data_IF_786590386814
#
_entry.id   IF_786590386814
#
_cell.length_a   1.000
_cell.length_b   1.000
_cell.length_c   1.000
_cell.angle_alpha   90.00
_cell.angle_beta   90.00
_cell.angle_gamma   90.00
#
_symmetry.space_group_name_H-M   'P 1'
#
loop_
_entity.id
_entity.type
_entity.pdbx_description
1 polymer ?
#
# COMPACT_ATOMS: atom_id res chain seq x y z
N UNK A 1 -1.41 34.49 37.18
CA UNK A 1 -0.32 33.83 36.09
C UNK A 1 -0.58 32.32 36.03
N UNK A 2 -0.86 32.08 35.17
CA UNK A 2 -0.60 30.98 34.73
C UNK A 2 0.13 30.55 33.83
N UNK A 3 0.70 29.21 34.72
CA UNK A 3 2.12 28.71 33.84
C UNK A 3 1.58 27.89 33.11
N UNK A 4 2.10 27.63 31.60
CA UNK A 4 1.35 27.05 30.45
C UNK A 4 2.24 25.92 30.66
N UNK A 5 1.95 24.47 31.18
CA UNK A 5 2.33 23.44 31.25
C UNK A 5 2.84 23.04 29.91
N UNK A 6 4.30 22.81 28.96
CA UNK A 6 4.72 22.54 28.04
C UNK A 6 4.36 21.25 27.86
N UNK A 7 3.87 20.49 27.08
CA UNK A 7 3.28 19.11 26.69
C UNK A 7 5.07 18.87 26.48
N UNK A 8 5.49 17.47 27.33
CA UNK A 8 6.59 16.94 27.06
C UNK A 8 6.35 16.40 25.60
N UNK A 9 7.66 16.24 24.64
CA UNK A 9 7.21 15.33 23.46
C UNK A 9 7.16 14.16 23.51
N UNK A 10 6.17 13.65 22.74
CA UNK A 10 5.77 12.19 23.27
C UNK A 10 7.34 11.21 22.65
N UNK A 11 7.48 10.18 24.16
CA UNK A 11 8.59 9.01 23.46
C UNK A 11 8.95 8.54 22.23
N UNK A 12 8.05 8.66 20.83
CA UNK A 12 8.02 8.17 19.76
C UNK A 12 8.88 9.52 18.88
N UNK A 13 8.94 10.25 19.71
CA UNK A 13 9.22 11.49 18.47
C UNK A 13 10.96 11.88 18.89
N UNK A 14 10.94 11.09 19.57
CA UNK A 14 12.80 10.89 20.29
C UNK A 14 13.44 9.72 19.46
N UNK A 15 13.08 8.51 19.10
CA UNK A 15 13.38 7.82 18.36
C UNK A 15 14.43 8.37 17.65
N UNK A 16 15.46 7.69 17.36
CA UNK A 16 16.81 7.83 16.22
C UNK A 16 15.93 6.88 14.68
N UNK A 17 16.56 7.80 13.77
CA UNK A 17 16.17 7.59 12.53
C UNK A 17 16.44 5.83 11.76
N UNK A 18 17.29 5.17 12.58
CA UNK A 18 17.81 4.01 12.86
C UNK A 18 17.19 3.18 12.71
N UNK A 19 16.23 3.50 14.01
CA UNK A 19 15.11 2.54 15.04
C UNK A 19 14.06 2.46 14.21
N UNK A 20 13.15 4.03 13.48
CA UNK A 20 12.50 3.86 12.74
C UNK A 20 12.59 3.03 11.61
N UNK A 21 13.94 2.88 10.75
CA UNK A 21 13.74 2.28 9.85
C UNK A 21 14.04 0.96 10.09
N UNK A 22 14.44 0.30 11.32
CA UNK A 22 14.36 -0.87 11.97
C UNK A 22 13.00 -1.21 11.70
N UNK A 23 12.04 -0.23 12.44
CA UNK A 23 10.60 -0.52 12.34
C UNK A 23 9.88 -0.89 11.17
N UNK A 24 10.47 -0.31 10.55
CA UNK A 24 9.92 -0.30 9.11
C UNK A 24 10.20 -1.64 8.74
N UNK A 25 11.67 -2.66 8.69
CA UNK A 25 12.03 -3.65 8.01
C UNK A 25 11.31 -4.89 8.76
N UNK A 26 11.29 -4.34 10.36
CA UNK A 26 10.40 -5.42 11.22
C UNK A 26 8.55 -5.59 10.50
N UNK A 27 8.12 -4.19 10.04
CA UNK A 27 6.84 -4.22 9.76
C UNK A 27 6.69 -5.17 8.23
N UNK A 28 7.91 -4.66 7.27
CA UNK A 28 7.48 -5.62 5.98
C UNK A 28 7.95 -7.18 6.37
N UNK A 29 8.75 -7.74 7.28
CA UNK A 29 8.74 -9.01 7.65
C UNK A 29 7.77 -9.65 8.25
N UNK A 30 6.47 -8.70 8.36
CA UNK A 30 5.71 -9.42 8.64
C UNK A 30 4.24 -9.66 7.90
N UNK A 31 3.92 -10.96 7.34
CA UNK A 31 3.13 -10.96 6.71
C UNK A 31 1.98 -10.58 6.58
N UNK A 32 1.50 -10.36 7.99
CA UNK A 32 0.18 -9.79 8.40
C UNK A 32 -1.35 -8.38 8.02
N UNK A 33 0.35 -7.72 7.68
CA UNK A 33 0.18 -6.00 7.60
C UNK A 33 0.06 -5.71 6.02
N UNK A 34 0.22 -6.00 5.20
CA UNK A 34 0.51 -6.11 4.15
C UNK A 34 -1.04 -5.25 3.46
N UNK A 35 -0.27 -3.54 2.84
CA UNK A 35 -0.83 -3.42 1.86
C UNK A 35 -1.35 -1.68 2.06
N UNK A 36 -1.60 -1.47 3.77
CA UNK A 36 -1.91 -0.13 4.13
C UNK A 36 -0.72 0.46 5.01
N UNK A 37 0.41 -0.10 5.04
CA UNK A 37 1.21 0.08 6.30
C UNK A 37 2.10 1.45 5.48
N UNK A 38 2.19 1.46 4.38
CA UNK A 38 3.11 2.33 3.92
C UNK A 38 2.37 4.06 4.18
N UNK A 39 0.97 4.19 4.20
CA UNK A 39 -0.01 4.91 4.22
C UNK A 39 0.18 5.55 5.84
N UNK A 40 -0.26 4.40 6.49
CA UNK A 40 -0.12 4.58 7.72
C UNK A 40 0.86 5.15 8.58
N UNK A 41 2.00 4.32 8.48
CA UNK A 41 3.21 4.87 8.97
C UNK A 41 3.26 6.14 8.62
N UNK A 42 3.54 6.80 6.86
CA UNK A 42 3.39 7.68 7.12
C UNK A 42 2.05 9.41 7.72
N UNK A 43 1.25 8.71 7.89
CA UNK A 43 0.61 9.68 8.58
C UNK A 43 0.81 10.19 10.44
N UNK A 44 1.95 9.41 10.77
CA UNK A 44 2.09 8.83 12.15
C UNK A 44 2.57 10.28 12.27
N UNK A 45 3.87 11.04 11.42
CA UNK A 45 4.04 12.38 12.47
C UNK A 45 5.00 12.63 10.74
N UNK A 46 5.34 14.21 10.60
CA UNK A 46 6.38 14.47 9.90
C UNK A 46 7.38 13.74 9.22
N UNK A 47 8.26 13.48 10.40
CA UNK A 47 9.14 12.41 10.43
C UNK A 47 9.34 11.38 9.57
N UNK A 48 8.23 10.66 10.49
CA UNK A 48 7.97 9.56 10.48
C UNK A 48 7.49 9.66 8.53
N UNK A 49 6.40 10.24 8.28
CA UNK A 49 6.49 10.30 6.46
C UNK A 49 7.54 10.88 5.54
N UNK A 50 8.71 11.72 6.13
CA UNK A 50 9.65 11.66 5.00
C UNK A 50 10.56 10.26 5.30
N UNK A 51 11.04 9.69 6.20
CA UNK A 51 11.53 8.14 6.47
C UNK A 51 10.55 7.77 5.61
N UNK A 52 9.48 7.23 5.40
CA UNK A 52 8.81 6.64 4.52
C UNK A 52 8.91 6.76 3.33
N UNK A 53 8.82 7.80 2.78
CA UNK A 53 8.98 8.43 1.15
C UNK A 53 10.52 8.26 0.75
N UNK A 54 11.33 8.12 1.62
CA UNK A 54 12.93 8.26 1.59
C UNK A 54 12.97 6.33 1.02
N UNK A 55 11.99 5.59 1.54
CA UNK A 55 11.79 3.99 2.23
C UNK A 55 11.44 3.21 0.89
N UNK A 56 12.12 2.98 -0.60
CA UNK A 56 11.05 2.84 -1.41
C UNK A 56 10.74 1.10 -1.29
N UNK A 57 11.59 0.08 -0.32
CA UNK A 57 11.11 -0.68 0.13
C UNK A 57 9.73 -1.08 0.80
N UNK A 58 9.40 0.28 1.16
CA UNK A 58 7.90 0.37 2.16
C UNK A 58 6.69 0.22 1.28
N UNK A 59 6.95 0.23 -0.40
CA UNK A 59 6.36 0.49 -1.39
C UNK A 59 6.47 0.00 -2.35
N UNK A 60 6.53 -1.74 -2.05
CA UNK A 60 6.95 -2.64 -3.48
C UNK A 60 5.85 -3.46 -2.87
N UNK A 61 5.40 -3.74 -1.55
CA UNK A 61 4.41 -4.83 -1.68
C UNK A 61 2.52 -4.07 -2.06
N UNK A 62 2.13 -4.45 -2.91
CA UNK A 62 0.75 -3.37 -3.60
C UNK A 62 -0.25 -4.27 -3.04
N UNK A 63 -1.52 -3.95 -2.25
CA UNK A 63 -2.56 -4.68 -2.06
C UNK A 63 -3.80 -3.51 -3.24
N UNK A 64 -4.46 -4.51 -4.06
CA UNK A 64 -5.06 -4.22 -4.73
C UNK A 64 -6.44 -4.89 -4.46
N UNK A 65 -7.61 -3.60 -4.05
CA UNK A 65 -8.60 -4.12 -4.00
C UNK A 65 -9.96 -3.45 -5.28
N UNK A 66 -11.30 -4.15 -5.15
CA UNK A 66 -11.76 -3.95 -6.35
C UNK A 66 -12.61 -2.30 -6.21
N UNK A 67 -12.13 -2.28 -4.90
CA UNK A 67 -12.13 -0.12 -4.49
C UNK A 67 -11.10 0.39 -4.79
N UNK A 68 -10.22 -0.13 -5.24
CA UNK A 68 -8.74 0.83 -5.51
C UNK A 68 -8.83 2.10 -5.98
N UNK A 69 -7.37 3.36 -5.04
CA UNK A 69 -7.76 4.07 -5.32
C UNK A 69 -6.42 4.14 -6.33
N UNK A 70 -7.28 4.81 -7.79
CA UNK A 70 -5.86 4.49 -8.68
C UNK A 70 -4.10 5.59 -8.85
N UNK A 71 -4.66 6.99 -8.24
CA UNK A 71 -4.57 7.62 -7.93
C UNK A 71 -3.06 7.45 -6.65
N UNK A 72 -3.80 6.63 -5.89
CA UNK A 72 -3.03 5.88 -4.60
C UNK A 72 -2.06 5.06 -4.93
N UNK A 73 -2.76 4.28 -6.39
CA UNK A 73 -1.72 3.01 -6.71
C UNK A 73 -0.47 3.35 -7.86
N UNK A 74 -0.48 4.58 -8.37
CA UNK A 74 0.19 4.96 -8.60
C UNK A 74 1.37 5.97 -7.94
N UNK A 75 0.82 6.48 -7.23
CA UNK A 75 2.18 6.89 -6.10
C UNK A 75 2.72 6.22 -5.31
N UNK A 76 2.05 4.65 -5.29
CA UNK A 76 2.83 3.80 -4.86
C UNK A 76 3.88 2.88 -5.74
N UNK A 77 3.36 2.99 -6.96
CA UNK A 77 4.51 2.49 -8.11
C UNK A 77 5.16 3.72 -8.35
N UNK A 78 4.58 4.89 -7.86
CA UNK A 78 6.22 5.90 -8.11
C UNK A 78 7.10 5.99 -7.17
N UNK A 79 6.82 5.49 -6.29
CA UNK A 79 7.89 5.54 -4.69
C UNK A 79 8.67 4.20 -4.63
N UNK A 80 8.07 3.05 -5.63
CA UNK A 80 8.81 1.80 -5.32
C UNK A 80 10.05 1.80 -6.23
N UNK A 81 10.47 3.05 -7.14
CA UNK A 81 11.75 3.15 -7.83
C UNK A 81 12.46 2.23 -8.33
N UNK A 82 11.35 1.76 -9.20
CA UNK A 82 12.19 0.65 -10.26
C UNK A 82 12.39 -0.60 -9.31
N UNK A 83 11.95 -0.27 -7.97
CA UNK A 83 12.02 -2.12 -7.33
C UNK A 83 11.17 -3.11 -7.96
N UNK A 84 11.41 -4.45 -7.47
CA UNK A 84 10.53 -5.94 -7.99
C UNK A 84 9.44 -5.48 -6.83
N UNK A 85 8.35 -5.70 -7.06
CA UNK A 85 7.06 -5.57 -6.93
C UNK A 85 6.41 -6.67 -6.70
N UNK A 86 5.58 -6.70 -5.27
CA UNK A 86 4.56 -8.19 -5.03
C UNK A 86 3.57 -7.73 -4.90
N UNK A 87 2.19 -8.30 -5.75
CA UNK A 87 1.32 -7.88 -5.75
C UNK A 87 0.21 -8.83 -5.34
N UNK A 88 -0.40 -8.07 -4.70
CA UNK A 88 -1.78 -8.89 -4.29
C UNK A 88 -3.45 -8.41 -4.56
N UNK A 89 -3.77 -9.01 -5.14
CA UNK A 89 -5.47 -8.86 -5.24
C UNK A 89 -6.08 -9.84 -4.25
N UNK A 90 -7.30 -9.13 -3.61
CA UNK A 90 -7.77 -9.78 -2.31
C UNK A 90 -9.78 -8.72 -2.60
N UNK A 91 -10.47 -9.70 -2.46
CA UNK A 91 -11.88 -9.44 -2.25
C UNK A 91 -11.87 -8.27 -1.43
N UNK A 92 -12.64 -6.94 -1.58
CA UNK A 92 -13.34 -5.88 -0.45
C UNK A 92 -14.17 -6.23 0.32
N UNK A 93 -13.62 -5.99 1.61
CA UNK A 93 -14.69 -6.51 2.69
C UNK A 93 -16.21 -5.96 2.63
N UNK A 94 -16.04 -4.80 1.71
CA UNK A 94 -17.37 -3.69 1.08
C UNK A 94 -18.04 -4.35 -0.20
N UNK A 95 -17.73 -5.49 -0.22
CA UNK A 95 -18.28 -6.12 -1.36
C UNK A 95 -19.67 -6.55 -1.84
N UNK A 96 -20.93 -5.73 -1.39
CA UNK A 96 -22.20 -6.30 -1.53
C UNK A 96 -22.33 -6.07 -2.95
N UNK A 97 -23.40 -7.20 -2.83
CA UNK A 97 -24.14 -8.04 -4.41
C UNK A 97 -24.71 -6.83 -5.64
N UNK A 98 -24.39 -5.65 -5.39
CA UNK A 98 -25.53 -4.56 -6.40
C UNK A 98 -24.30 -3.66 -6.99
N UNK A 99 -22.78 -3.96 -6.86
CA UNK A 99 -21.84 -3.05 -7.58
C UNK A 99 -20.75 -3.86 -8.53
N UNK A 100 -20.86 -4.85 -9.15
CA UNK A 100 -20.30 -5.59 -10.23
C UNK A 100 -19.29 -5.19 -11.00
N UNK A 101 -20.52 -3.89 -11.67
CA UNK A 101 -19.82 -3.62 -12.82
C UNK A 101 -18.90 -2.46 -12.93
N UNK A 102 -18.77 -1.76 -11.97
CA UNK A 102 -18.09 -0.65 -11.52
C UNK A 102 -16.51 -1.64 -10.99
N UNK A 103 -17.06 -2.19 -10.25
CA UNK A 103 -16.10 -2.72 -9.68
C UNK A 103 -14.59 -3.36 -10.76
N UNK A 104 -15.38 -4.34 -11.50
CA UNK A 104 -14.63 -4.76 -12.83
C UNK A 104 -13.95 -3.69 -13.32
N UNK A 105 -14.58 -2.90 -13.69
CA UNK A 105 -13.54 -1.60 -14.35
C UNK A 105 -12.78 -0.95 -13.63
N UNK A 106 -12.39 -0.69 -12.38
CA UNK A 106 -11.67 -0.68 -11.94
C UNK A 106 -10.67 -1.21 -11.15
N UNK A 107 -10.78 -2.37 -11.23
CA UNK A 107 -10.31 -3.86 -11.31
C UNK A 107 -9.13 -3.72 -12.24
N UNK A 108 -9.69 -3.48 -13.23
CA UNK A 108 -9.13 -3.80 -15.07
C UNK A 108 -8.08 -2.45 -15.13
N UNK A 109 -8.77 -1.38 -14.74
CA UNK A 109 -7.79 0.02 -14.74
C UNK A 109 -6.86 -0.15 -13.84
N UNK A 110 -6.65 -0.73 -12.59
CA UNK A 110 -5.66 -0.98 -12.07
C UNK A 110 -4.78 -2.31 -12.37
N UNK A 111 -5.37 -3.14 -13.06
CA UNK A 111 -4.29 -4.38 -13.36
C UNK A 111 -3.52 -4.01 -14.60
N UNK A 112 -4.48 -2.75 -15.68
CA UNK A 112 -3.80 -2.28 -17.00
C UNK A 112 -2.56 -0.78 -15.92
N UNK A 113 -3.12 -0.28 -15.58
CA UNK A 113 -1.69 0.16 -14.56
C UNK A 113 -0.49 -0.86 -13.96
N UNK A 114 -1.05 -1.69 -13.48
CA UNK A 114 0.27 -2.89 -12.87
C UNK A 114 1.05 -3.22 -13.80
N UNK A 115 0.56 -3.71 -15.21
CA UNK A 115 1.02 -4.41 -16.34
C UNK A 115 1.91 -3.55 -16.99
N UNK A 116 1.72 -1.83 -16.99
CA UNK A 116 3.00 -0.86 -17.36
C UNK A 116 4.37 -1.35 -16.42
N UNK A 117 4.48 -1.79 -15.72
CA UNK A 117 5.89 -2.45 -14.51
C UNK A 117 5.94 -3.65 -14.63
N UNK A 118 5.16 -4.99 -15.28
CA UNK A 118 5.08 -5.85 -15.38
C UNK A 118 6.37 -6.72 -15.10
N UNK A 119 7.47 -6.22 -16.05
CA UNK A 119 8.76 -6.90 -15.44
C UNK A 119 9.17 -6.48 -14.40
N UNK A 120 8.91 -5.60 -13.79
CA UNK A 120 9.51 -5.44 -12.30
C UNK A 120 8.60 -6.23 -11.13
N UNK A 121 7.76 -7.35 -11.21
CA UNK A 121 6.70 -8.30 -10.79
C UNK A 121 7.49 -9.22 -10.47
N UNK A 122 7.72 -9.71 -8.90
CA UNK A 122 8.46 -10.56 -8.43
C UNK A 122 7.42 -11.69 -7.89
N UNK A 123 6.06 -11.14 -7.66
CA UNK A 123 5.20 -12.04 -6.95
C UNK A 123 3.82 -11.61 -7.55
N UNK A 124 2.93 -12.34 -7.54
CA UNK A 124 1.39 -12.51 -8.12
C UNK A 124 0.37 -13.08 -7.21
N UNK A 125 -0.25 -12.63 -6.65
CA UNK A 125 -1.38 -13.44 -6.21
C UNK A 125 -2.45 -12.77 -5.99
N UNK A 126 -3.85 -13.65 -6.61
CA UNK A 126 -5.17 -13.67 -7.53
C UNK A 126 -5.99 -14.50 -6.55
N UNK A 127 -6.54 -13.39 -5.19
CA UNK A 127 -7.88 -13.79 -4.09
C UNK A 127 -8.79 -13.23 -4.73
N UNK A 128 -9.43 -13.76 -5.83
CA UNK A 128 -10.78 -12.98 -6.25
C UNK A 128 -11.97 -13.99 -6.26
N UNK A 129 -13.24 -12.94 -6.26
CA UNK A 129 -14.67 -13.56 -6.44
C UNK A 129 -14.58 -14.06 -8.22
N UNK A 130 -15.23 -15.15 -8.19
CA UNK A 130 -14.85 -16.43 -10.05
C UNK A 130 -15.76 -15.42 -10.37
N UNK A 131 -16.33 -14.28 -10.25
CA UNK A 131 -17.27 -13.85 -11.35
C UNK A 131 -16.04 -12.00 -11.90
N UNK A 132 -14.86 -11.81 -10.68
CA UNK A 132 -14.40 -11.21 -11.26
C UNK A 132 -13.13 -11.40 -12.49
N UNK A 133 -12.60 -12.70 -11.73
CA UNK A 133 -11.59 -13.66 -12.76
C UNK A 133 -11.93 -13.59 -14.11
N UNK A 134 -13.02 -13.72 -14.71
CA UNK A 134 -13.69 -14.11 -15.78
C UNK A 134 -13.14 -12.12 -16.62
N UNK A 135 -13.59 -11.22 -15.65
CA UNK A 135 -13.12 -10.27 -16.24
C UNK A 135 -11.66 -9.84 -16.52
N UNK A 136 -10.90 -10.65 -15.50
CA UNK A 136 -9.71 -10.15 -15.63
C UNK A 136 -8.32 -11.09 -16.65
N UNK A 137 -9.14 -12.20 -17.16
CA UNK A 137 -8.17 -13.51 -18.13
C UNK A 137 -8.47 -12.93 -19.26
N UNK A 138 -8.70 -11.90 -20.20
CA UNK A 138 -8.60 -11.54 -21.21
C UNK A 138 -7.28 -10.24 -21.85
N UNK A 139 -7.17 -10.08 -19.89
CA UNK A 139 -5.86 -9.03 -19.85
C UNK A 139 -4.63 -9.81 -19.68
N UNK A 140 -4.10 -11.35 -19.05
CA UNK A 140 -3.17 -11.68 -18.92
C UNK A 140 -2.46 -13.31 -20.22
#
# INVERSE_FOLDING_TARGET
>A
MHMIKMPTPSTIASLSEDVLTRIFSLILASPRILGEVPFTVSHVSKRWRTLANLSPLLWTTILVTSCANLDALQEVLHRSQGRELDICFVPSATDGRSRGQRRSLRLREAIQLLLKDAERWRSLKLTLQSNLLESILPLI
#
